data_IF_940299676784
#
_entry.id   IF_940299676784
#
_cell.length_a   1.000
_cell.length_b   1.000
_cell.length_c   1.000
_cell.angle_alpha   90.00
_cell.angle_beta   90.00
_cell.angle_gamma   90.00
#
_symmetry.space_group_name_H-M   'P 1'
#
loop_
_entity.id
_entity.type
_entity.pdbx_description
1 polymer ?
#
# COMPACT_ATOMS: atom_id res chain seq x y z
N UNK A 1 -63.81 -21.75 17.22
CA UNK A 1 -62.64 -21.82 16.08
C UNK A 1 -61.91 -22.77 14.68
N UNK A 2 -62.16 -22.48 13.86
CA UNK A 2 -61.73 -23.77 13.04
C UNK A 2 -60.50 -23.37 12.71
N UNK A 3 -59.30 -24.58 12.89
CA UNK A 3 -58.22 -24.46 12.68
C UNK A 3 -57.36 -23.97 10.97
N UNK A 4 -57.79 -24.40 10.75
CA UNK A 4 -57.31 -23.58 9.22
C UNK A 4 -57.66 -22.51 8.46
N UNK A 5 -58.31 -21.31 9.48
CA UNK A 5 -58.02 -19.93 9.03
C UNK A 5 -56.70 -19.21 9.77
N UNK A 6 -55.94 -20.39 10.57
CA UNK A 6 -54.55 -20.02 11.61
C UNK A 6 -54.05 -20.55 10.52
N UNK A 7 -53.55 -21.65 9.98
CA UNK A 7 -52.58 -21.82 8.87
C UNK A 7 -52.52 -21.04 7.89
N UNK A 8 -53.58 -20.73 7.14
CA UNK A 8 -53.49 -19.69 5.64
C UNK A 8 -53.05 -18.38 6.08
N UNK A 9 -53.03 -17.77 7.42
CA UNK A 9 -52.57 -16.44 8.08
C UNK A 9 -50.72 -16.40 8.06
N UNK A 10 -50.56 -18.08 8.69
CA UNK A 10 -48.94 -18.36 8.76
C UNK A 10 -48.71 -18.01 7.45
N UNK A 11 -48.72 -19.02 6.36
CA UNK A 11 -48.13 -18.91 4.96
C UNK A 11 -48.23 -17.61 4.51
N UNK A 12 -49.01 -16.50 4.63
CA UNK A 12 -49.21 -15.50 3.99
C UNK A 12 -48.23 -14.46 5.04
N UNK A 13 -48.10 -14.69 6.25
CA UNK A 13 -46.87 -13.99 6.76
C UNK A 13 -45.92 -14.49 6.47
N UNK A 14 -45.15 -15.97 5.82
CA UNK A 14 -44.14 -16.02 5.50
C UNK A 14 -43.65 -15.23 3.49
N UNK A 15 -44.91 -15.42 3.13
CA UNK A 15 -44.74 -14.78 1.64
C UNK A 15 -44.79 -13.63 1.43
N UNK A 16 -45.17 -12.65 2.63
CA UNK A 16 -44.50 -11.24 2.96
C UNK A 16 -43.36 -10.69 3.50
N UNK A 17 -42.45 -12.00 3.27
CA UNK A 17 -40.68 -11.58 3.89
C UNK A 17 -40.61 -11.27 2.14
N UNK A 18 -40.40 -10.20 2.46
CA UNK A 18 -38.92 -9.37 0.66
C UNK A 18 -38.07 -10.29 0.65
N UNK A 19 -38.04 -10.55 -0.50
CA UNK A 19 -37.25 -11.63 -0.66
C UNK A 19 -35.64 -10.77 -1.46
N UNK A 20 -35.43 -11.01 -0.05
CA UNK A 20 -33.73 -10.73 -0.04
C UNK A 20 -32.77 -10.50 -1.54
N UNK A 21 -32.83 -9.88 -2.27
CA UNK A 21 -32.25 -10.37 -3.79
C UNK A 21 -30.73 -10.57 -3.13
N UNK A 22 -30.62 -11.71 -3.67
CA UNK A 22 -29.25 -12.60 -4.11
C UNK A 22 -28.17 -10.96 -4.48
N UNK A 23 -26.91 -11.10 -3.77
CA UNK A 23 -25.95 -10.02 -3.82
C UNK A 23 -26.50 -9.02 -3.77
N UNK A 24 -27.66 -8.21 -3.06
CA UNK A 24 -27.58 -6.58 -2.66
C UNK A 24 -26.94 -6.27 -1.88
N UNK A 25 -26.36 -5.15 -2.19
CA UNK A 25 -25.92 -4.06 -1.35
C UNK A 25 -26.09 -3.91 0.03
N UNK A 26 -27.43 -4.23 0.38
CA UNK A 26 -27.45 -4.28 1.90
C UNK A 26 -27.16 -5.03 2.65
N UNK A 27 -27.13 -6.50 2.01
CA UNK A 27 -25.90 -7.31 2.73
C UNK A 27 -24.53 -7.16 3.48
N UNK A 28 -24.31 -6.20 2.68
CA UNK A 28 -22.86 -5.98 2.95
C UNK A 28 -23.04 -5.33 4.24
N UNK A 29 -21.99 -5.60 5.33
CA UNK A 29 -21.81 -4.60 6.55
C UNK A 29 -20.54 -4.67 6.97
N UNK A 30 -20.03 -4.02 8.26
CA UNK A 30 -18.72 -3.33 8.82
C UNK A 30 -17.65 -2.44 7.82
N UNK A 31 -18.57 -2.19 6.53
CA UNK A 31 -17.84 -1.11 6.18
C UNK A 31 -18.56 -0.38 5.11
N UNK A 32 -18.70 1.17 4.72
CA UNK A 32 -19.12 2.31 4.54
C UNK A 32 -19.26 2.34 3.12
N UNK A 33 -20.32 2.72 2.84
CA UNK A 33 -20.86 2.88 1.41
C UNK A 33 -19.99 3.48 0.18
N UNK A 34 -19.41 4.84 0.76
CA UNK A 34 -18.00 5.38 0.05
C UNK A 34 -16.86 4.93 0.45
N UNK A 35 -16.50 4.25 1.17
CA UNK A 35 -14.96 2.86 1.05
C UNK A 35 -15.31 2.00 0.33
N UNK A 36 -16.49 1.75 -0.62
CA UNK A 36 -16.22 0.59 -1.21
C UNK A 36 -16.60 0.73 -2.76
N UNK A 37 -15.96 0.24 -3.74
CA UNK A 37 -17.16 0.25 -5.51
C UNK A 37 -17.58 -1.08 -5.56
N UNK A 38 -18.93 -1.14 -6.16
CA UNK A 38 -19.50 -2.46 -6.45
C UNK A 38 -19.95 -2.15 -8.00
N UNK A 39 -19.76 -3.06 -8.66
CA UNK A 39 -19.81 -3.08 -10.32
C UNK A 39 -21.04 -4.03 -10.13
N UNK A 40 -21.96 -3.23 -10.58
CA UNK A 40 -23.53 -4.33 -10.87
C UNK A 40 -23.41 -4.85 -11.86
N UNK A 41 -22.59 -4.90 -12.94
CA UNK A 41 -22.59 -5.42 -13.92
C UNK A 41 -21.65 -7.11 -13.70
N UNK A 42 -20.58 -6.89 -13.60
CA UNK A 42 -19.70 -8.15 -13.06
C UNK A 42 -20.04 -8.54 -11.48
N UNK A 43 -20.68 -7.85 -10.65
CA UNK A 43 -21.39 -8.29 -9.60
C UNK A 43 -19.98 -8.21 -8.30
N UNK A 44 -18.89 -7.29 -8.70
CA UNK A 44 -17.85 -7.46 -7.80
C UNK A 44 -17.93 -6.39 -7.10
N UNK A 45 -17.21 -6.56 -5.76
CA UNK A 45 -16.80 -5.48 -4.77
C UNK A 45 -15.40 -5.46 -4.46
N UNK A 46 -15.26 -4.50 -4.71
CA UNK A 46 -13.56 -3.63 -4.47
C UNK A 46 -13.92 -2.85 -3.19
N UNK A 47 -12.14 -2.99 -2.34
CA UNK A 47 -12.24 -1.79 -1.72
C UNK A 47 -11.67 -0.14 -2.20
N UNK A 48 -11.84 1.00 -1.83
CA UNK A 48 -11.65 1.99 -3.16
C UNK A 48 -10.12 2.15 -2.70
N UNK A 49 -9.31 2.28 -3.99
CA UNK A 49 -7.98 2.68 -3.16
C UNK A 49 -7.65 3.84 -3.04
N UNK A 50 -6.95 3.91 -2.09
CA UNK A 50 -6.22 5.69 -1.70
C UNK A 50 -5.17 6.22 -2.56
N UNK A 51 -5.22 7.53 -2.38
CA UNK A 51 -4.27 8.20 -3.18
C UNK A 51 -3.02 7.73 -3.46
N UNK A 52 -2.48 7.35 -2.14
CA UNK A 52 -0.65 6.88 -2.36
C UNK A 52 -0.68 4.91 -1.31
N UNK A 53 -2.40 4.23 -1.83
CA UNK A 53 -2.56 3.34 -0.60
C UNK A 53 -3.18 2.12 -1.60
N UNK A 54 -2.85 0.67 -1.71
CA UNK A 54 -3.72 -0.43 -2.03
C UNK A 54 -4.74 -0.51 -0.74
N UNK A 55 -6.23 -1.05 -0.91
CA UNK A 55 -7.05 -1.30 -0.07
C UNK A 55 -7.62 -2.64 -0.86
N UNK A 56 -7.86 -3.52 0.46
CA UNK A 56 -7.67 -5.00 0.34
C UNK A 56 -9.34 -5.15 0.69
N UNK A 57 -10.09 -6.00 0.83
CA UNK A 57 -11.34 -6.74 1.75
C UNK A 57 -10.49 -7.60 2.85
N UNK A 58 -10.79 -7.41 4.26
CA UNK A 58 -10.72 -8.61 4.91
C UNK A 58 -12.12 -9.07 5.32
N UNK A 59 -12.14 -10.60 5.47
CA UNK A 59 -13.45 -11.34 5.67
C UNK A 59 -12.65 -12.38 6.65
N UNK A 60 -13.14 -12.23 7.77
CA UNK A 60 -12.66 -12.98 8.84
C UNK A 60 -11.23 -13.84 8.79
N UNK A 61 -10.33 -12.49 9.00
CA UNK A 61 -8.91 -12.28 8.74
C UNK A 61 -8.41 -13.25 7.38
N UNK A 62 -8.82 -12.82 6.25
CA UNK A 62 -8.89 -13.24 5.26
C UNK A 62 -8.62 -12.07 4.01
N UNK A 63 -7.65 -11.78 3.99
CA UNK A 63 -7.23 -10.47 3.09
C UNK A 63 -7.33 -10.75 1.34
N UNK A 64 -8.01 -10.45 0.53
CA UNK A 64 -8.67 -10.72 -0.52
C UNK A 64 -8.50 -9.21 -1.49
N UNK A 65 -8.41 -8.81 -2.55
CA UNK A 65 -8.44 -7.96 -3.41
C UNK A 65 -9.95 -7.28 -3.77
N UNK A 66 -10.67 -8.62 -4.00
CA UNK A 66 -11.94 -8.49 -4.81
C UNK A 66 -13.11 -9.73 -4.02
N UNK A 67 -14.62 -9.19 -4.43
CA UNK A 67 -15.25 -10.19 -4.02
C UNK A 67 -16.09 -10.60 -5.09
N UNK A 68 -16.73 -11.57 -5.85
CA UNK A 68 -17.71 -11.61 -6.67
C UNK A 68 -19.04 -12.11 -6.48
N UNK A 69 -20.07 -11.97 -6.75
CA UNK A 69 -21.39 -12.55 -6.04
C UNK A 69 -22.12 -13.08 -7.32
N UNK A 70 -22.50 -14.42 -6.86
CA UNK A 70 -23.41 -14.90 -8.36
C UNK A 70 -24.90 -15.17 -7.43
N UNK A 71 -25.81 -15.23 -7.89
CA UNK A 71 -26.87 -14.70 -7.68
C UNK A 71 -27.71 -16.06 -7.16
N UNK A 72 -26.92 -17.69 -7.52
CA UNK A 72 -27.23 -18.94 -6.94
C UNK A 72 -26.36 -19.37 -5.92
N UNK A 73 -25.08 -19.20 -6.43
CA UNK A 73 -23.88 -20.10 -5.02
C UNK A 73 -23.86 -18.61 -3.89
N UNK A 74 -23.57 -17.72 -4.59
CA UNK A 74 -23.16 -16.63 -3.39
C UNK A 74 -22.19 -15.91 -3.89
N UNK A 75 -21.37 -15.24 -2.66
CA UNK A 75 -20.13 -14.39 -2.41
C UNK A 75 -18.91 -15.32 -2.16
N UNK A 76 -18.01 -15.02 -3.60
CA UNK A 76 -16.88 -16.24 -3.84
C UNK A 76 -15.66 -14.85 -4.06
N UNK A 77 -14.47 -15.26 -3.65
CA UNK A 77 -13.21 -14.78 -3.95
C UNK A 77 -12.91 -14.43 -5.33
N UNK A 78 -12.85 -13.32 -5.69
CA UNK A 78 -13.38 -12.56 -7.18
C UNK A 78 -11.33 -12.04 -7.60
N UNK A 79 -10.36 -12.57 -6.72
CA UNK A 79 -9.14 -12.60 -6.86
C UNK A 79 -8.53 -13.44 -7.32
N UNK A 80 -9.06 -14.47 -7.13
CA UNK A 80 -8.64 -15.87 -8.17
C UNK A 80 -8.70 -16.21 -9.10
N UNK A 81 -7.57 -16.42 -9.67
CA UNK A 81 -7.29 -16.63 -11.30
C UNK A 81 -8.04 -18.05 -11.84
N UNK A 82 -8.56 -18.02 -12.77
CA UNK A 82 -9.32 -19.86 -13.35
C UNK A 82 -8.87 -21.19 -12.42
N UNK A 83 -7.57 -20.93 -12.41
CA UNK A 83 -7.08 -22.20 -11.87
C UNK A 83 -6.58 -22.30 -10.90
N UNK A 84 -7.45 -21.70 -9.98
CA UNK A 84 -7.35 -22.19 -8.09
C UNK A 84 -8.55 -22.86 -8.52
N UNK A 85 -8.25 -24.56 -8.38
CA UNK A 85 -9.33 -25.46 -8.24
C UNK A 85 -9.91 -25.82 -6.41
N UNK A 86 -9.75 -25.02 -6.13
CA UNK A 86 -10.42 -24.87 -4.59
C UNK A 86 -11.62 -24.09 -4.41
N UNK A 87 -12.27 -24.13 -4.27
CA UNK A 87 -14.06 -24.11 -4.73
C UNK A 87 -13.70 -22.22 -2.98
N UNK A 88 -13.38 -21.33 -3.33
CA UNK A 88 -12.97 -20.23 -2.26
C UNK A 88 -14.26 -19.45 -2.51
N UNK A 89 -15.73 -20.15 -1.88
CA UNK A 89 -16.89 -19.83 -1.23
C UNK A 89 -16.62 -18.49 -0.11
N UNK A 90 -17.26 -17.91 0.61
CA UNK A 90 -17.49 -16.61 1.22
C UNK A 90 -18.86 -17.23 2.23
N UNK A 91 -19.97 -16.64 1.39
CA UNK A 91 -21.55 -16.68 1.91
C UNK A 91 -22.14 -16.72 0.97
N UNK A 92 -22.77 -17.37 1.08
CA UNK A 92 -24.61 -17.56 0.45
C UNK A 92 -24.81 -16.82 -0.04
N UNK A 93 -26.04 -16.57 -1.15
CA UNK A 93 -26.38 -15.46 -1.85
C UNK A 93 -26.96 -13.99 -1.20
N UNK A 94 -27.73 -14.68 -0.50
CA UNK A 94 -28.97 -14.20 0.48
C UNK A 94 -28.30 -13.77 1.81
N UNK A 95 -26.93 -14.20 2.14
CA UNK A 95 -26.56 -13.96 3.66
C UNK A 95 -25.61 -12.86 3.52
N UNK A 96 -25.93 -12.39 4.72
CA UNK A 96 -25.29 -10.69 5.19
C UNK A 96 -23.74 -11.14 5.20
N UNK A 97 -23.08 -10.84 4.88
CA UNK A 97 -21.51 -10.04 4.94
C UNK A 97 -20.46 -9.24 5.23
N UNK A 98 -19.81 -9.60 6.45
CA UNK A 98 -19.22 -8.12 7.21
C UNK A 98 -17.70 -8.39 6.76
N UNK A 99 -17.35 -7.26 6.34
CA UNK A 99 -15.66 -7.18 5.57
C UNK A 99 -15.43 -5.49 6.24
N UNK A 100 -14.08 -5.54 6.07
CA UNK A 100 -13.53 -4.17 6.45
C UNK A 100 -12.46 -4.08 5.08
N UNK A 101 -12.07 -3.06 5.54
CA UNK A 101 -11.60 -2.58 4.06
C UNK A 101 -9.68 -2.10 4.48
N UNK A 102 -9.03 -3.32 4.42
CA UNK A 102 -7.43 -3.21 5.15
C UNK A 102 -6.99 -2.50 4.23
N UNK A 103 -6.08 -1.34 4.97
CA UNK A 103 -4.65 -0.95 3.93
C UNK A 103 -3.54 -1.46 3.91
N UNK A 104 -3.33 -2.36 3.26
CA UNK A 104 -1.99 -3.63 3.46
C UNK A 104 -0.85 -2.83 2.81
N UNK A 105 -0.57 -1.43 1.29
CA UNK A 105 0.22 -0.87 1.35
C UNK A 105 -0.09 0.51 1.16
N UNK A 106 0.27 0.84 1.69
CA UNK A 106 0.59 2.71 2.31
C UNK A 106 2.45 3.15 2.19
N UNK A 107 2.77 3.82 1.64
CA UNK A 107 3.70 4.78 1.41
C UNK A 107 3.30 6.07 1.84
N UNK A 108 4.82 6.45 2.99
CA UNK A 108 4.99 7.77 3.98
C UNK A 108 5.24 8.69 2.42
N UNK A 109 4.60 9.81 2.29
CA UNK A 109 4.76 11.07 1.30
C UNK A 109 6.21 11.32 1.65
N UNK A 110 7.45 10.79 1.33
CA UNK A 110 8.60 11.61 0.99
C UNK A 110 8.53 12.26 -0.63
N UNK A 111 9.56 13.28 -0.64
CA UNK A 111 9.49 14.40 -1.96
C UNK A 111 10.75 12.98 -2.89
N UNK A 112 10.36 13.33 -4.19
CA UNK A 112 11.08 12.22 -4.97
C UNK A 112 10.44 11.09 -5.48
N UNK A 113 9.78 10.68 -4.46
CA UNK A 113 8.95 9.08 -4.25
C UNK A 113 8.03 8.97 -5.18
N UNK A 114 8.06 8.61 -6.29
CA UNK A 114 7.18 8.16 -7.35
C UNK A 114 6.24 6.82 -7.16
N UNK A 115 4.76 6.97 -6.96
CA UNK A 115 4.14 5.54 -6.84
C UNK A 115 3.13 5.63 -7.86
N UNK A 116 2.90 4.24 -8.74
CA UNK A 116 2.11 4.02 -9.61
C UNK A 116 1.64 2.53 -9.48
N UNK A 117 0.34 2.45 -10.22
CA UNK A 117 -0.29 1.41 -10.16
C UNK A 117 0.56 0.60 -11.66
N UNK A 118 0.74 -0.57 -11.13
CA UNK A 118 1.46 -1.22 -12.39
C UNK A 118 0.19 -2.69 -12.47
N UNK A 119 0.62 -2.94 -13.75
CA UNK A 119 -0.11 -4.75 -13.87
C UNK A 119 1.11 -5.28 -14.08
N UNK A 120 1.11 -6.68 -12.85
CA UNK A 120 2.02 -7.90 -13.35
C UNK A 120 1.61 -8.52 -13.68
N UNK A 121 1.84 -9.81 -14.33
CA UNK A 121 2.02 -10.71 -15.41
C UNK A 121 -0.01 -10.42 -16.31
N UNK A 122 0.13 -9.27 -16.60
CA UNK A 122 -1.16 -9.34 -17.36
C UNK A 122 -2.62 -9.05 -16.71
N UNK A 123 -2.65 -8.75 -15.08
CA UNK A 123 -3.82 -9.52 -15.00
C UNK A 123 -3.62 -8.59 -12.79
N UNK A 124 -2.60 -9.20 -12.31
CA UNK A 124 -2.45 -8.88 -10.82
C UNK A 124 -1.90 -7.13 -10.88
N UNK A 125 -2.76 -6.69 -10.12
CA UNK A 125 -2.52 -5.36 -9.77
C UNK A 125 -1.70 -5.17 -8.41
N UNK A 126 -0.20 -4.82 -8.60
CA UNK A 126 0.71 -4.18 -7.84
C UNK A 126 0.34 -2.45 -7.70
N UNK A 127 1.41 -1.85 -6.40
CA UNK A 127 1.85 -0.69 -6.62
C UNK A 127 3.22 -0.63 -6.48
N UNK A 128 3.97 -0.24 -7.66
CA UNK A 128 5.17 0.38 -7.37
C UNK A 128 5.59 1.73 -7.26
N UNK A 129 6.69 1.25 -6.36
CA UNK A 129 7.25 2.32 -5.40
C UNK A 129 8.77 3.08 -6.54
N UNK A 130 9.15 3.81 -6.61
CA UNK A 130 10.13 3.88 -7.34
C UNK A 130 10.54 5.67 -7.09
N UNK A 131 11.75 6.03 -7.34
CA UNK A 131 11.72 7.46 -7.58
C UNK A 131 11.89 8.42 -8.69
N UNK A 132 12.08 9.13 -8.19
CA UNK A 132 12.15 9.93 -10.22
C UNK A 132 14.05 10.42 -10.28
N UNK A 133 13.90 10.95 -11.34
CA UNK A 133 14.95 10.72 -12.17
C UNK A 133 16.42 10.93 -11.42
N UNK A 134 17.24 9.88 -11.31
CA UNK A 134 19.05 9.62 -10.79
C UNK A 134 18.40 9.74 -9.24
N UNK A 135 17.86 9.43 -8.76
CA UNK A 135 17.67 9.08 -7.29
C UNK A 135 17.40 7.70 -7.18
N UNK A 136 17.67 6.85 -6.16
CA UNK A 136 18.04 5.99 -5.69
C UNK A 136 16.94 5.54 -4.67
N UNK A 137 16.19 4.60 -4.76
CA UNK A 137 15.24 3.88 -3.09
C UNK A 137 15.57 3.62 -2.45
N UNK A 138 15.83 4.38 -1.34
CA UNK A 138 16.14 3.99 0.12
C UNK A 138 15.24 3.30 0.90
N UNK A 139 15.22 1.93 1.58
CA UNK A 139 14.70 1.81 2.48
C UNK A 139 15.41 0.44 3.22
N UNK A 140 15.21 0.81 5.00
CA UNK A 140 16.31 0.56 6.18
C UNK A 140 17.87 0.67 5.64
N UNK A 141 18.20 1.76 5.21
CA UNK A 141 19.44 2.14 4.34
C UNK A 141 19.92 1.02 3.52
N UNK A 142 19.25 0.41 3.45
CA UNK A 142 19.45 -0.71 2.11
C UNK A 142 18.79 0.06 0.41
N UNK A 143 19.89 -0.56 -0.53
CA UNK A 143 19.17 0.13 -1.96
C UNK A 143 18.20 -0.53 -2.66
N UNK A 144 17.36 -0.19 -3.31
CA UNK A 144 16.46 -0.61 -4.35
C UNK A 144 16.02 0.01 -5.50
N UNK A 145 15.91 -0.72 -6.79
CA UNK A 145 15.43 -0.11 -7.78
C UNK A 145 14.38 0.28 -7.84
N UNK A 146 13.25 -0.25 -7.53
CA UNK A 146 12.64 -0.68 -7.12
C UNK A 146 12.00 -1.75 -6.19
N UNK A 147 10.49 -0.95 -5.44
CA UNK A 147 9.74 -2.01 -4.85
C UNK A 147 8.52 -2.21 -5.32
N UNK A 148 7.78 -3.29 -4.97
CA UNK A 148 6.42 -3.83 -5.51
C UNK A 148 5.45 -3.83 -4.31
N UNK A 149 4.39 -3.72 -4.21
CA UNK A 149 3.46 -4.32 -3.27
C UNK A 149 2.21 -4.78 -3.91
N UNK A 150 1.91 -6.14 -3.18
CA UNK A 150 1.07 -6.91 -3.28
C UNK A 150 0.21 -7.41 -2.51
N UNK A 151 -0.92 -8.43 -2.84
CA UNK A 151 -1.47 -9.12 -0.90
C UNK A 151 -0.60 -10.10 -0.70
N UNK A 152 0.12 -9.70 0.71
CA UNK A 152 0.86 -10.20 1.73
C UNK A 152 1.79 -9.49 1.80
N UNK A 153 1.80 -7.87 0.77
CA UNK A 153 3.03 -6.95 1.29
C UNK A 153 3.85 -7.04 0.37
N UNK A 154 4.88 -6.15 1.27
CA UNK A 154 6.12 -5.67 -0.17
C UNK A 154 6.93 -6.88 -0.53
N UNK A 155 7.50 -6.86 -2.03
CA UNK A 155 8.13 -7.63 -2.38
C UNK A 155 9.30 -6.65 -3.44
N UNK A 156 10.64 -7.23 -3.34
CA UNK A 156 11.44 -6.91 -3.84
C UNK A 156 11.79 -7.62 -5.62
N UNK A 157 12.67 -6.89 -6.46
CA UNK A 157 12.63 -7.58 -7.55
C UNK A 157 13.74 -8.64 -7.45
N UNK A 158 13.64 -10.16 -7.70
CA UNK A 158 14.15 -11.11 -7.78
C UNK A 158 14.37 -11.99 -6.17
N UNK A 159 14.05 -10.80 -5.18
CA UNK A 159 13.81 -11.46 -3.63
C UNK A 159 12.38 -11.96 -3.54
N UNK A 160 12.72 -13.30 -2.51
CA UNK A 160 11.25 -13.66 -1.85
C UNK A 160 10.76 -12.09 -1.20
N UNK A 161 9.14 -12.16 -0.98
CA UNK A 161 8.44 -11.55 -0.15
C UNK A 161 9.41 -11.43 1.79
N UNK A 162 9.40 -9.54 1.79
CA UNK A 162 9.51 -9.36 2.66
C UNK A 162 8.20 -8.93 3.58
N UNK A 163 8.36 -9.18 4.88
CA UNK A 163 7.35 -8.89 5.98
C UNK A 163 7.81 -7.41 6.29
N UNK A 164 7.94 -6.45 5.43
CA UNK A 164 8.09 -4.85 5.73
C UNK A 164 6.49 -4.58 6.23
N UNK A 165 6.56 -3.49 7.02
CA UNK A 165 5.64 -2.53 7.98
C UNK A 165 5.35 -1.97 6.92
N UNK A 166 3.95 -1.65 7.10
CA UNK A 166 2.93 -0.75 6.43
C UNK A 166 2.55 -0.38 7.50
N UNK A 167 2.71 1.64 7.23
CA UNK A 167 3.34 1.97 6.02
C UNK A 167 4.71 2.18 5.91
N UNK A 168 4.98 1.91 4.42
CA UNK A 168 6.80 1.62 4.19
C UNK A 168 7.19 3.10 4.11
N UNK A 169 7.98 3.32 4.64
CA UNK A 169 9.12 4.24 4.92
C UNK A 169 10.15 4.45 3.73
N UNK A 170 10.14 5.03 2.92
CA UNK A 170 11.35 5.19 2.01
C UNK A 170 11.87 6.80 1.89
N UNK A 171 13.03 7.21 1.60
CA UNK A 171 13.77 8.13 0.59
C UNK A 171 14.48 7.98 -0.16
N UNK A 172 14.20 8.95 -1.06
CA UNK A 172 14.76 9.10 -2.66
C UNK A 172 16.22 9.93 -1.90
N UNK A 173 17.20 8.84 -2.20
CA UNK A 173 18.61 9.70 -2.10
C UNK A 173 19.03 9.96 -3.53
N UNK A 174 19.41 11.54 -3.84
CA UNK A 174 20.26 11.30 -4.84
C UNK A 174 21.42 11.46 -5.35
N UNK A 175 22.20 10.63 -6.23
CA UNK A 175 23.48 10.56 -6.32
C UNK A 175 24.55 11.91 -6.12
N UNK A 176 25.50 11.49 -5.37
CA UNK A 176 26.57 11.89 -4.87
C UNK A 176 26.19 13.48 -4.30
N UNK A 177 25.13 13.38 -3.48
CA UNK A 177 24.60 14.48 -2.28
C UNK A 177 24.84 14.05 -0.88
N UNK A 178 25.75 13.26 -0.72
CA UNK A 178 26.33 12.51 0.73
C UNK A 178 27.24 13.15 0.99
N UNK A 179 28.14 13.12 2.41
CA UNK A 179 29.17 13.49 2.41
C UNK A 179 29.11 15.64 3.15
N UNK A 180 29.99 15.31 4.16
CA UNK A 180 30.19 16.80 4.47
C UNK A 180 30.95 17.46 3.42
N UNK A 181 30.76 18.82 2.86
CA UNK A 181 31.49 19.73 1.82
C UNK A 181 31.72 21.36 2.21
N UNK A 182 32.83 21.10 3.09
CA UNK A 182 32.91 23.20 3.71
C UNK A 182 33.91 23.54 2.78
N UNK A 183 34.43 22.95 1.82
CA UNK A 183 35.94 24.03 1.13
C UNK A 183 35.89 23.23 -0.35
N UNK A 184 34.74 22.62 -0.71
CA UNK A 184 34.69 21.86 -2.69
C UNK A 184 33.75 22.76 -2.85
N UNK A 185 33.72 23.11 -4.04
CA UNK A 185 33.30 24.05 -4.99
C UNK A 185 32.18 22.66 -6.18
N UNK A 186 31.02 22.68 -6.11
CA UNK A 186 30.25 22.26 -7.14
C UNK A 186 29.65 23.13 -8.42
N UNK A 187 30.24 22.36 -9.47
CA UNK A 187 29.59 22.73 -10.86
C UNK A 187 28.97 21.90 -11.77
N UNK A 188 28.48 22.01 -12.84
CA UNK A 188 28.07 21.53 -13.66
C UNK A 188 28.88 21.09 -14.78
N UNK A 189 29.29 19.81 -15.33
CA UNK A 189 30.02 19.67 -16.06
C UNK A 189 29.59 20.05 -17.87
N UNK A 190 30.90 21.25 -17.82
CA UNK A 190 30.59 21.43 -19.33
C UNK A 190 30.84 20.57 -20.86
N UNK A 191 31.23 19.49 -20.45
CA UNK A 191 31.86 18.24 -21.32
C UNK A 191 29.96 17.32 -21.57
N UNK A 192 29.35 17.05 -20.17
CA UNK A 192 28.45 16.47 -20.40
C UNK A 192 26.98 17.12 -18.74
N UNK A 193 26.36 17.80 -18.89
CA UNK A 193 25.07 18.00 -18.36
C UNK A 193 24.81 17.17 -17.47
N UNK A 194 24.75 15.67 -17.57
CA UNK A 194 24.28 14.67 -16.94
C UNK A 194 25.51 14.63 -15.37
N UNK A 195 26.30 14.94 -15.69
CA UNK A 195 27.83 14.92 -14.53
C UNK A 195 27.97 16.53 -13.84
N UNK A 196 28.29 16.15 -12.54
CA UNK A 196 28.72 17.10 -11.64
C UNK A 196 29.70 17.41 -11.07
N UNK A 197 30.50 18.37 -11.68
CA UNK A 197 31.88 18.45 -11.31
C UNK A 197 32.71 18.82 -9.75
N UNK A 198 33.36 18.26 -8.89
CA UNK A 198 33.62 18.50 -7.58
C UNK A 198 35.33 19.11 -7.94
N UNK A 199 35.43 20.32 -7.85
CA UNK A 199 36.65 20.76 -7.48
C UNK A 199 36.97 21.57 -6.00
N UNK A 200 38.10 21.81 -5.79
CA UNK A 200 38.73 22.10 -4.74
C UNK A 200 38.89 24.30 -4.43
N UNK A 201 38.10 24.78 -3.86
CA UNK A 201 37.80 26.04 -3.52
C UNK A 201 39.02 26.91 -2.45
N UNK A 202 39.59 26.21 -2.30
CA UNK A 202 41.17 27.00 -1.97
C UNK A 202 42.47 27.35 -3.26
N UNK A 203 42.36 28.48 -2.68
CA UNK A 203 43.60 29.16 -3.81
C UNK A 203 44.69 28.46 -3.66
N UNK A 204 45.70 28.79 -5.02
CA UNK A 204 46.69 28.35 -5.02
C UNK A 204 47.84 29.03 -4.10
N UNK A 205 48.09 29.01 -3.32
CA UNK A 205 49.40 29.57 -2.57
C UNK A 205 50.53 29.08 -2.96
N UNK A 206 51.50 29.83 -3.25
CA UNK A 206 53.25 29.52 -3.34
C UNK A 206 53.25 28.68 -4.65
N UNK A 207 52.55 28.23 -5.33
CA UNK A 207 52.46 26.97 -6.26
C UNK A 207 51.87 25.94 -5.83
N UNK A 208 51.66 25.89 -4.56
CA UNK A 208 50.84 24.69 -4.05
C UNK A 208 49.26 24.47 -4.61
N UNK A 209 49.04 23.57 -5.61
CA UNK A 209 48.00 23.43 -6.39
C UNK A 209 47.28 22.43 -5.13
N UNK A 210 45.79 22.49 -5.20
CA UNK A 210 44.99 21.59 -4.29
C UNK A 210 43.49 20.87 -4.99
N UNK A 211 43.75 19.90 -4.62
CA UNK A 211 42.57 18.90 -5.03
C UNK A 211 41.24 18.35 -4.23
N UNK A 212 40.72 17.48 -4.64
CA UNK A 212 39.57 16.90 -3.84
C UNK A 212 40.30 15.79 -3.57
N UNK A 213 40.32 15.46 -2.41
CA UNK A 213 40.89 14.12 -1.61
C UNK A 213 39.76 13.22 -0.95
N UNK A 214 39.58 12.06 -1.40
CA UNK A 214 38.76 11.06 -1.33
C UNK A 214 39.19 9.39 -0.37
N UNK A 215 39.03 9.34 0.82
CA UNK A 215 39.70 7.80 1.48
C UNK A 215 41.55 8.11 1.38
N UNK A 216 41.79 9.66 1.34
CA UNK A 216 43.36 9.89 1.28
C UNK A 216 44.10 10.06 0.15
N UNK A 217 43.20 9.85 -1.04
CA UNK A 217 43.77 9.95 -2.73
C UNK A 217 43.32 10.82 -3.00
N UNK A 218 43.71 12.22 -3.04
CA UNK A 218 43.99 13.80 -3.71
C UNK A 218 43.64 13.57 -5.58
N UNK A 219 42.66 13.86 -6.20
CA UNK A 219 42.18 14.00 -7.19
C UNK A 219 41.96 15.82 -7.57
N UNK A 220 42.58 16.32 -8.86
CA UNK A 220 42.72 17.61 -9.18
C UNK A 220 41.11 18.32 -9.34
N UNK A 221 40.21 17.44 -9.75
CA UNK A 221 38.47 17.41 -9.85
C UNK A 221 38.22 15.73 -9.70
N UNK A 222 37.25 15.63 -9.76
CA UNK A 222 36.01 14.60 -9.79
C UNK A 222 34.79 14.67 -10.60
N UNK A 223 34.56 13.85 -11.33
CA UNK A 223 32.92 13.96 -11.91
C UNK A 223 32.25 13.02 -11.29
N UNK A 224 31.13 13.26 -10.84
CA UNK A 224 29.39 12.92 -10.35
C UNK A 224 29.07 11.90 -11.58
N UNK A 225 28.65 10.93 -11.76
CA UNK A 225 28.30 10.63 -12.44
C UNK A 225 26.85 9.83 -11.50
N UNK A 226 25.24 10.32 -11.69
CA UNK A 226 24.72 9.58 -10.61
C UNK A 226 23.79 8.47 -10.69
N UNK A 227 24.96 7.69 -11.82
CA UNK A 227 24.63 5.69 -11.65
C UNK A 227 26.25 5.70 -11.42
N UNK A 228 26.69 5.87 -12.38
CA UNK A 228 28.30 5.01 -12.15
C UNK A 228 29.23 5.60 -10.87
N UNK A 229 29.01 6.71 -10.32
CA UNK A 229 29.63 7.01 -9.02
C UNK A 229 30.53 8.72 -9.05
N UNK A 230 31.27 8.82 -8.20
CA UNK A 230 32.25 9.35 -8.27
C UNK A 230 33.88 8.77 -8.97
N UNK A 231 34.04 9.81 -10.31
CA UNK A 231 34.71 9.38 -11.23
C UNK A 231 36.24 10.58 -11.46
N UNK A 232 36.95 10.05 -12.17
CA UNK A 232 38.66 10.52 -12.22
C UNK A 232 39.10 9.46 -14.04
N UNK A 233 39.04 10.50 -14.79
CA UNK A 233 39.79 9.69 -16.27
C UNK A 233 38.77 8.05 -16.37
N UNK A 234 37.65 8.26 -15.99
CA UNK A 234 37.09 7.28 -16.39
C UNK A 234 36.95 6.20 -15.15
N UNK A 235 37.88 5.69 -14.27
CA UNK A 235 37.69 5.65 -13.24
C UNK A 235 37.00 5.85 -12.12
N UNK A 236 36.51 4.76 -11.41
CA UNK A 236 35.48 5.13 -10.59
C UNK A 236 36.04 5.38 -9.43
N UNK A 237 35.86 5.85 -8.23
CA UNK A 237 36.76 6.54 -7.37
C UNK A 237 35.92 5.96 -5.88
N UNK A 238 34.45 6.07 -6.19
CA UNK A 238 33.31 5.71 -5.17
C UNK A 238 32.20 5.77 -5.90
N UNK A 239 31.09 4.93 -5.07
CA UNK A 239 29.80 5.16 -5.68
C UNK A 239 29.37 6.12 -5.12
N UNK A 240 28.12 6.05 -6.19
CA UNK A 240 27.63 7.39 -6.26
C UNK A 240 26.48 7.41 -4.84
N UNK A 241 26.52 6.45 -4.18
CA UNK A 241 25.13 6.71 -2.91
C UNK A 241 25.86 6.37 -1.87
N UNK A 242 27.25 5.92 -1.72
CA UNK A 242 28.49 6.21 -0.48
C UNK A 242 28.53 7.15 0.24
N UNK A 243 28.99 7.38 1.61
CA UNK A 243 28.54 8.40 2.73
C UNK A 243 30.38 8.56 2.21
N UNK A 244 30.53 9.26 1.21
CA UNK A 244 31.99 9.95 0.77
C UNK A 244 32.11 11.21 1.40
N UNK A 245 32.85 11.08 2.52
CA UNK A 245 33.72 12.42 3.17
C UNK A 245 34.73 13.00 2.35
N UNK A 246 34.53 14.63 1.68
CA UNK A 246 35.31 14.97 0.81
C UNK A 246 36.02 16.31 1.36
N UNK A 247 37.42 16.32 1.83
CA UNK A 247 37.52 17.67 1.73
C UNK A 247 38.59 18.10 0.60
N UNK A 248 38.75 19.50 0.23
CA UNK A 248 40.04 19.97 -0.46
C UNK A 248 41.90 19.47 0.53
N UNK A 249 42.66 19.07 0.02
CA UNK A 249 44.09 18.76 0.88
C UNK A 249 45.39 18.93 -0.81
N UNK A 250 46.13 19.03 0.03
CA UNK A 250 47.36 19.68 -1.79
C UNK A 250 47.23 18.62 -2.21
N UNK A 251 47.67 18.36 -3.55
CA UNK A 251 47.68 17.69 -4.53
C UNK A 251 49.07 17.55 -4.84
N UNK A 252 49.44 16.05 -4.64
CA UNK A 252 50.91 15.89 -4.97
C UNK A 252 51.79 15.93 -6.12
N UNK A 253 52.77 16.75 -5.65
CA UNK A 253 53.78 17.04 -7.19
C UNK A 253 53.66 15.85 -7.94
N UNK A 254 54.01 15.99 -8.59
CA UNK A 254 53.90 14.39 -10.07
C UNK A 254 55.54 13.92 -9.81
N UNK A 255 55.59 13.13 -8.79
CA UNK A 255 56.53 12.25 -7.96
C UNK A 255 57.09 11.49 -9.91
N UNK A 256 58.61 12.47 -10.31
CA UNK A 256 59.23 11.83 -11.48
C UNK A 256 59.16 10.36 -11.34
N UNK A 257 58.84 9.92 -12.67
CA UNK A 257 58.14 8.25 -12.46
C UNK A 257 60.11 7.54 -12.57
N UNK A 258 60.29 6.67 -11.77
CA UNK A 258 61.15 5.96 -11.26
C UNK A 258 62.04 5.39 -12.57
N UNK A 259 63.13 5.12 -12.99
CA UNK A 259 63.64 4.16 -14.12
C UNK A 259 62.90 3.02 -13.74
N UNK A 260 62.56 1.91 -14.78
CA UNK A 260 61.74 0.72 -14.50
C UNK A 260 63.02 -0.56 -13.77
N UNK A 261 62.59 -0.98 -12.89
CA UNK A 261 63.57 -1.95 -11.93
C UNK A 261 63.07 -3.38 -13.23
N UNK A 262 64.21 -4.01 -13.23
CA UNK A 262 63.91 -5.60 -13.91
C UNK A 262 62.85 -6.61 -12.54
N UNK A 263 62.00 -6.81 -13.10
CA UNK A 263 61.21 -7.94 -12.33
C UNK A 263 61.82 -9.38 -12.00
N UNK A 264 61.06 -9.11 -10.76
CA UNK A 264 61.80 -10.58 -9.51
C UNK A 264 60.59 -11.66 -9.84
N UNK A 265 61.22 -12.92 -9.38
CA UNK A 265 60.49 -13.59 -9.88
C UNK A 265 59.52 -14.17 -8.77
N UNK A 266 58.06 -14.19 -8.52
CA UNK A 266 57.18 -14.57 -7.33
C UNK A 266 57.08 -15.90 -6.78
N UNK A 267 56.59 -15.74 -5.67
CA UNK A 267 56.33 -16.78 -4.48
C UNK A 267 54.98 -17.46 -4.81
N UNK A 268 55.40 -18.81 -4.19
CA UNK A 268 53.48 -19.73 -4.70
C UNK A 268 52.97 -20.09 -3.61
N UNK A 269 51.68 -19.94 -4.24
CA UNK A 269 50.51 -20.60 -2.99
C UNK A 269 50.24 -21.51 -2.29
N UNK A 270 49.90 -21.44 -1.15
CA UNK A 270 49.33 -22.75 0.02
C UNK A 270 47.66 -22.77 -0.22
N UNK A 271 46.97 -24.15 -0.14
CA UNK A 271 45.50 -23.96 -0.26
C UNK A 271 44.91 -24.41 1.24
N UNK A 272 43.87 -24.32 1.40
CA UNK A 272 43.03 -25.20 2.66
C UNK A 272 41.46 -25.52 2.36
N UNK A 273 41.32 -26.58 3.22
CA UNK A 273 40.02 -27.33 2.81
C UNK A 273 38.66 -26.98 3.44
N UNK A 274 38.09 -27.98 2.40
CA UNK A 274 36.84 -28.88 3.00
C UNK A 274 36.10 -28.95 4.46
N UNK A 275 34.96 -28.95 4.85
CA UNK A 275 33.67 -30.05 5.38
C UNK A 275 32.60 -29.29 5.69
N UNK A 276 31.30 -30.21 5.36
CA UNK A 276 30.70 -30.81 6.36
C UNK A 276 30.40 -30.35 7.33
N UNK A 277 29.36 -31.37 8.32
CA UNK A 277 28.18 -31.81 7.61
C UNK A 277 27.00 -31.17 8.86
N UNK A 278 25.78 -32.01 8.20
CA UNK A 278 24.13 -32.58 9.18
C UNK A 278 23.66 -31.47 9.86
N UNK A 279 22.80 -31.61 10.89
CA UNK A 279 21.66 -32.48 11.12
C UNK A 279 20.14 -31.83 11.45
N UNK A 280 18.99 -32.13 10.92
CA UNK A 280 18.04 -33.35 12.22
C UNK A 280 18.21 -32.56 13.56
N UNK A 281 16.91 -33.13 14.06
CA UNK A 281 15.46 -33.39 13.76
C UNK A 281 14.58 -32.72 14.89
N UNK A 282 12.91 -33.15 15.34
CA UNK A 282 11.99 -33.54 14.56
C UNK A 282 10.92 -33.69 15.90
N UNK A 283 9.25 -34.00 15.46
CA UNK A 283 8.56 -33.87 16.37
C UNK A 283 7.21 -33.08 16.42
N UNK A 284 6.20 -33.01 17.09
CA UNK A 284 4.92 -34.58 16.33
C UNK A 284 3.43 -34.00 17.59
N UNK A 285 2.57 -34.58 17.54
CA UNK A 285 1.92 -35.07 17.90
C UNK A 285 0.74 -34.17 18.96
N UNK A 286 -0.41 -33.83 18.61
CA UNK A 286 -1.84 -34.72 18.51
C UNK A 286 -2.76 -33.90 20.55
N UNK A 287 -4.31 -33.68 19.93
CA UNK A 287 -5.28 -34.47 20.33
C UNK A 287 -5.48 -33.56 22.36
N UNK A 288 -6.62 -33.11 21.83
CA UNK A 288 -7.67 -33.40 23.27
C UNK A 288 -9.17 -32.75 22.46
N UNK A 289 -10.52 -33.43 22.49
CA UNK A 289 -10.71 -34.42 23.59
C UNK A 289 -12.03 -34.04 24.37
N UNK A 290 -13.32 -33.50 23.93
CA UNK A 290 -14.66 -34.04 23.69
C UNK A 290 -14.81 -33.91 25.25
N UNK A 291 -15.98 -33.59 25.72
CA UNK A 291 -16.75 -33.44 26.70
C UNK A 291 -18.03 -32.79 26.66
N UNK A 292 -19.23 -33.81 25.84
CA UNK A 292 -20.74 -32.57 25.74
C UNK A 292 -21.60 -33.68 26.14
N UNK A 293 -22.18 -33.32 27.18
CA UNK A 293 -23.28 -33.82 28.61
C UNK A 293 -23.93 -33.22 29.44
N UNK A 294 -24.28 -32.45 29.35
CA UNK A 294 -25.83 -31.51 29.51
C UNK A 294 -26.16 -30.40 29.76
N UNK A 295 -25.74 -29.57 28.40
CA UNK A 295 -25.67 -28.28 27.95
C UNK A 295 -27.58 -28.24 27.24
N UNK A 296 -27.76 -29.48 26.81
CA UNK A 296 -28.70 -29.23 25.81
C UNK A 296 -30.07 -28.55 26.20
N UNK A 297 -30.82 -28.34 27.56
CA UNK A 297 -31.52 -27.84 28.23
C UNK A 297 -31.79 -26.42 28.53
N UNK A 298 -30.24 -26.08 29.13
CA UNK A 298 -30.08 -24.14 28.69
C UNK A 298 -30.01 -23.99 28.03
N UNK A 299 -29.19 -24.39 26.73
CA UNK A 299 -28.71 -23.79 25.59
C UNK A 299 -30.19 -23.95 25.13
N UNK A 300 -31.19 -24.64 25.13
CA UNK A 300 -32.38 -24.08 24.46
C UNK A 300 -33.39 -23.04 24.82
N UNK A 301 -33.12 -23.09 26.12
CA UNK A 301 -33.83 -21.90 27.10
C UNK A 301 -32.98 -20.49 26.45
N UNK A 302 -31.93 -20.62 26.45
CA UNK A 302 -30.66 -19.50 25.71
C UNK A 302 -31.17 -19.24 24.52
N UNK A 303 -31.72 -19.87 23.77
CA UNK A 303 -31.94 -19.78 22.52
C UNK A 303 -33.24 -18.77 21.98
N UNK A 304 -34.06 -19.09 22.84
CA UNK A 304 -35.51 -18.90 23.26
C UNK A 304 -35.39 -17.24 23.76
N UNK A 305 -34.73 -17.22 24.73
CA UNK A 305 -34.32 -15.58 25.23
C UNK A 305 -33.48 -14.72 23.98
N UNK A 306 -32.54 -15.51 22.98
CA UNK A 306 -31.90 -14.74 22.02
C UNK A 306 -33.28 -14.88 21.00
N UNK A 307 -33.90 -15.22 20.68
CA UNK A 307 -35.07 -15.15 19.70
C UNK A 307 -36.14 -14.14 19.75
N UNK A 308 -36.70 -14.00 21.38
CA UNK A 308 -37.05 -12.95 21.93
C UNK A 308 -36.17 -11.38 21.89
N UNK A 309 -35.19 -11.01 22.43
CA UNK A 309 -34.35 -10.71 22.20
C UNK A 309 -33.97 -9.90 20.56
N UNK A 310 -34.48 -10.54 19.93
CA UNK A 310 -34.07 -10.33 18.62
C UNK A 310 -35.45 -9.67 17.42
N UNK A 311 -36.20 -10.18 18.49
CA UNK A 311 -37.70 -10.36 17.95
C UNK A 311 -37.90 -8.88 18.36
N UNK A 312 -37.67 -8.49 20.12
CA UNK A 312 -37.87 -6.42 20.57
C UNK A 312 -36.74 -6.16 19.52
N UNK A 313 -35.55 -6.30 19.82
CA UNK A 313 -34.63 -5.16 18.54
C UNK A 313 -34.38 -4.96 17.62
N UNK A 314 -35.49 -6.25 16.94
CA UNK A 314 -36.08 -5.48 15.43
C UNK A 314 -37.08 -4.49 15.44
N UNK A 315 -37.89 -4.28 16.43
CA UNK A 315 -39.47 -3.66 16.25
C UNK A 315 -38.57 -2.27 16.87
N UNK A 316 -37.76 -2.51 17.41
CA UNK A 316 -37.18 -0.91 18.34
C UNK A 316 -36.25 0.00 16.96
N UNK A 317 -35.55 -1.16 15.99
CA UNK A 317 -34.80 -0.74 14.77
C UNK A 317 -35.74 0.24 14.16
N UNK A 318 -36.82 -0.61 13.44
CA UNK A 318 -38.28 -0.21 12.75
C UNK A 318 -38.73 1.19 13.30
N UNK A 319 -39.14 1.21 14.74
CA UNK A 319 -39.62 2.50 15.34
C UNK A 319 -38.75 3.79 15.25
N UNK A 320 -37.40 2.96 15.26
CA UNK A 320 -36.29 4.37 14.58
C UNK A 320 -36.12 4.65 13.34
N UNK A 321 -36.17 3.99 12.58
CA UNK A 321 -36.58 3.96 11.15
C UNK A 321 -37.14 5.09 11.13
N UNK A 322 -38.62 4.57 11.32
CA UNK A 322 -40.14 5.09 11.03
C UNK A 322 -39.80 6.50 11.67
N UNK A 323 -38.96 6.65 13.02
CA UNK A 323 -38.79 8.39 13.31
C UNK A 323 -38.10 9.09 12.40
N UNK A 324 -36.97 8.66 11.79
CA UNK A 324 -35.89 9.32 11.06
C UNK A 324 -36.51 9.76 9.68
N UNK A 325 -37.54 8.91 9.34
CA UNK A 325 -38.10 9.41 8.08
C UNK A 325 -38.79 10.14 8.40
N UNK A 326 -39.83 10.63 9.32
CA UNK A 326 -40.68 11.60 9.44
C UNK A 326 -39.44 12.64 10.15
N UNK A 327 -38.71 12.77 10.24
CA UNK A 327 -37.86 14.21 10.62
C UNK A 327 -36.92 14.23 9.72
N UNK A 328 -37.08 13.19 8.03
CA UNK A 328 -36.10 13.75 6.97
C UNK A 328 -37.20 14.73 6.04
N UNK A 329 -38.62 14.03 6.03
CA UNK A 329 -39.64 14.42 5.50
C UNK A 329 -40.22 16.38 5.80
N UNK A 330 -40.20 15.73 7.65
CA UNK A 330 -40.00 17.23 8.22
C UNK A 330 -39.27 18.51 7.90
N UNK A 331 -37.85 17.83 7.33
CA UNK A 331 -36.70 18.65 6.74
C UNK A 331 -36.92 19.37 5.36
N UNK A 332 -37.77 17.99 4.61
CA UNK A 332 -37.68 18.82 3.61
C UNK A 332 -38.76 19.31 2.85
N UNK A 333 -39.69 19.31 3.76
CA UNK A 333 -40.91 19.98 3.54
C UNK A 333 -40.87 21.29 3.96
N UNK A 334 -39.78 22.14 5.00
CA UNK A 334 -39.47 22.90 5.19
C UNK A 334 -38.49 23.97 4.49
N UNK A 335 -37.40 23.25 3.52
CA UNK A 335 -36.80 23.74 2.45
C UNK A 335 -37.74 23.45 1.16
N UNK A 336 -38.48 23.06 1.28
CA UNK A 336 -39.63 23.96 0.11
C UNK A 336 -40.60 25.18 0.30
N UNK A 337 -41.08 25.33 1.53
CA UNK A 337 -41.73 26.37 1.97
C UNK A 337 -40.38 27.49 2.48
N UNK A 338 -39.17 27.02 2.15
CA UNK A 338 -38.45 28.17 2.31
C UNK A 338 -38.23 28.92 1.40
N UNK A 339 -37.88 27.62 -0.18
CA UNK A 339 -37.79 28.14 -1.65
C UNK A 339 -38.50 28.73 -1.93
N UNK A 340 -40.18 28.56 -1.78
CA UNK A 340 -41.01 29.19 -2.13
C UNK A 340 -41.25 30.66 -1.86
N UNK A 341 -40.85 31.01 -0.17
CA UNK A 341 -40.70 32.41 -0.19
C UNK A 341 -39.72 33.56 -0.73
N UNK A 342 -38.59 32.39 -0.74
CA UNK A 342 -37.28 33.16 -1.80
C UNK A 342 -38.12 33.46 -3.27
N UNK A 343 -39.18 32.75 -3.22
CA UNK A 343 -39.71 32.77 -5.29
C UNK A 343 -40.67 33.83 -4.54
N UNK A 344 -41.49 34.27 -3.53
CA UNK A 344 -42.67 35.05 -3.60
C UNK A 344 -42.26 36.72 -3.16
N UNK A 345 -40.87 36.56 -2.36
CA UNK A 345 -40.18 37.65 -2.29
C UNK A 345 -39.46 38.26 -3.18
N UNK A 346 -38.85 37.50 -4.60
CA UNK A 346 -38.12 37.92 -5.37
C UNK A 346 -39.31 38.71 -5.88
N UNK A 347 -40.53 37.93 -6.73
CA UNK A 347 -41.36 38.60 -7.56
C UNK A 347 -42.03 39.89 -6.82
N UNK A 348 -42.23 40.00 -5.33
CA UNK A 348 -42.61 41.09 -4.97
C UNK A 348 -41.23 42.61 -5.29
N UNK A 349 -39.98 42.17 -5.46
CA UNK A 349 -38.97 42.84 -5.88
C UNK A 349 -39.20 43.47 -7.29
N UNK A 350 -39.38 42.52 -7.99
CA UNK A 350 -39.45 42.90 -9.36
C UNK A 350 -40.78 43.92 -9.95
N UNK A 351 -41.81 43.14 -9.36
CA UNK A 351 -42.85 44.62 -9.45
C UNK A 351 -42.85 45.65 -9.08
N UNK A 352 -42.10 45.90 -7.80
CA UNK A 352 -41.87 47.05 -7.12
C UNK A 352 -40.38 48.11 -8.16
N UNK A 353 -39.89 47.31 -8.91
CA UNK A 353 -38.85 47.63 -9.96
C UNK A 353 -39.53 48.54 -10.71
N UNK A 354 -40.69 48.41 -11.24
CA UNK A 354 -41.29 48.71 -12.56
C UNK A 354 -42.51 49.73 -12.24
N UNK A 355 -42.72 50.33 -11.52
CA UNK A 355 -43.53 51.45 -11.11
C UNK A 355 -42.90 52.42 -10.83
N UNK A 356 -41.41 52.56 -10.83
CA UNK A 356 -40.09 54.42 -10.84
C UNK A 356 -39.86 54.44 -12.00
#
# INVERSE_FOLDING_TARGET
MRPTSLLLLFCALFAAADAVKPCDRSLIRGVAAEQVNYDSTTKTLTCKHGSNSLMAIDINNTIIEAITCDDVDGWKDGSKYENASGNSWIAEASAPINLECYEYCAVERQRGVVSRLININGSQMAREVTCEDAQQLIVDDTRYSNIYCEIGGWSVEGKSKYHIITPLKVECKRGCTQGDRTDITMSLSSVNASKTMFECNKPEVNGTTHGVSVSGTVYPYLECDSKAGYTYKDAVVADAFAKTDMQCDILPEPTAEPEPEPPAPGPPTPNKPTNEEQTSDDEDTNKAMVIIGCMGAALVIVIILIVIMCIKRRKDEEEEIAREERHHRRREERKKEERRREEESRTESEDVSNEV
#
